data_IF_919018705061
#
_entry.id   IF_919018705061
#
_cell.length_a   1.000
_cell.length_b   1.000
_cell.length_c   1.000
_cell.angle_alpha   90.00
_cell.angle_beta   90.00
_cell.angle_gamma   90.00
#
_symmetry.space_group_name_H-M   'P 1'
#
loop_
_entity.id
_entity.type
_entity.pdbx_description
1 polymer ?
#
# COMPACT_ATOMS: atom_id res chain seq x y z
N UNK A 1 -11.04 20.19 -4.58
CA UNK A 1 -12.78 20.40 -4.00
C UNK A 1 -13.45 19.61 -3.57
N UNK A 2 -14.28 19.53 -3.05
CA UNK A 2 -15.76 18.27 -2.85
C UNK A 2 -17.01 19.20 -2.77
N UNK A 3 -17.76 18.72 -3.65
CA UNK A 3 -19.20 19.02 -4.05
C UNK A 3 -20.01 18.01 -3.96
N UNK A 4 -21.33 18.35 -3.20
CA UNK A 4 -22.26 17.55 -2.72
C UNK A 4 -23.24 18.14 -4.04
N UNK A 5 -23.67 17.19 -4.76
CA UNK A 5 -24.41 17.54 -5.77
C UNK A 5 -25.75 16.88 -5.84
N UNK A 6 -25.92 16.49 -4.45
CA UNK A 6 -27.55 16.22 -4.09
C UNK A 6 -27.27 15.97 -2.46
N UNK A 7 -28.18 16.00 -1.65
CA UNK A 7 -28.03 15.31 -0.29
C UNK A 7 -27.12 14.14 -0.01
N UNK A 8 -27.46 13.25 -1.26
CA UNK A 8 -26.82 11.82 -1.43
C UNK A 8 -25.65 11.60 -2.16
N UNK A 9 -24.78 12.68 -2.85
CA UNK A 9 -24.71 11.99 -4.35
C UNK A 9 -23.17 13.46 -3.86
N UNK A 10 -22.12 12.91 -3.19
CA UNK A 10 -20.94 13.68 -3.01
C UNK A 10 -19.96 13.24 -4.45
N UNK A 11 -19.20 14.64 -5.06
CA UNK A 11 -18.25 14.17 -5.98
C UNK A 11 -17.11 15.08 -4.88
N UNK A 12 -15.58 14.50 -5.25
CA UNK A 12 -14.17 15.01 -4.79
C UNK A 12 -13.07 15.02 -6.16
N UNK A 13 -12.69 16.10 -6.72
CA UNK A 13 -12.30 16.27 -7.71
C UNK A 13 -10.77 17.10 -7.05
N UNK A 14 -9.91 16.95 -7.29
CA UNK A 14 -8.32 17.72 -7.35
C UNK A 14 -7.26 17.69 -7.84
N UNK A 15 -6.34 17.45 -8.03
CA UNK A 15 -5.24 17.72 -8.51
C UNK A 15 -4.18 18.46 -7.93
N UNK A 16 -2.80 17.77 -7.87
CA UNK A 16 -1.32 18.19 -7.74
C UNK A 16 -0.21 18.40 -8.80
N UNK A 17 0.21 19.88 -9.03
CA UNK A 17 1.16 19.85 -10.25
C UNK A 17 2.86 20.04 -9.33
N UNK A 18 3.64 19.25 -9.77
CA UNK A 18 4.90 18.69 -8.87
C UNK A 18 5.77 19.27 -9.83
N UNK A 19 6.65 20.36 -9.45
CA UNK A 19 7.84 20.77 -10.21
C UNK A 19 9.11 20.57 -9.40
N UNK A 20 9.87 19.81 -10.17
CA UNK A 20 10.85 18.89 -9.68
C UNK A 20 12.40 19.23 -10.27
N UNK A 21 13.10 19.50 -9.43
CA UNK A 21 14.87 19.94 -9.86
C UNK A 21 15.68 18.79 -8.60
N UNK A 22 16.66 18.76 -9.71
CA UNK A 22 17.48 17.62 -9.35
C UNK A 22 18.82 17.71 -9.85
N UNK A 23 20.19 17.59 -9.34
CA UNK A 23 21.23 17.92 -9.61
C UNK A 23 22.40 16.85 -8.87
N UNK A 24 23.05 15.86 -10.10
CA UNK A 24 23.37 14.77 -10.01
C UNK A 24 24.60 14.71 -10.62
N UNK A 25 25.73 15.20 -9.45
CA UNK A 25 27.33 14.82 -9.92
C UNK A 25 27.44 13.24 -9.93
N UNK A 26 27.90 12.92 -10.83
CA UNK A 26 28.90 11.61 -11.02
C UNK A 26 30.03 11.43 -10.91
N UNK A 27 30.69 11.01 -9.59
CA UNK A 27 32.19 11.54 -9.37
C UNK A 27 33.05 10.23 -9.86
N UNK A 28 32.41 9.54 -10.64
CA UNK A 28 33.34 8.73 -11.49
C UNK A 28 33.81 9.19 -12.92
N UNK A 29 33.22 9.99 -13.11
CA UNK A 29 33.58 10.83 -14.24
C UNK A 29 33.09 12.59 -14.60
N UNK A 30 33.35 13.01 -13.17
CA UNK A 30 33.14 14.19 -12.94
C UNK A 30 32.35 15.02 -13.76
N UNK A 31 31.17 14.11 -14.20
CA UNK A 31 29.82 14.92 -15.14
C UNK A 31 28.79 15.39 -14.14
N UNK A 32 27.79 16.27 -14.11
CA UNK A 32 27.04 17.11 -14.00
C UNK A 32 25.74 16.95 -14.93
N UNK A 33 24.40 15.91 -14.08
CA UNK A 33 23.43 16.26 -14.84
C UNK A 33 22.00 16.86 -14.27
N UNK A 34 21.40 17.98 -14.89
CA UNK A 34 20.91 18.74 -14.37
C UNK A 34 19.48 18.05 -14.77
N UNK A 35 18.40 17.41 -13.96
CA UNK A 35 17.11 17.18 -13.68
C UNK A 35 16.02 17.73 -13.99
N UNK A 36 15.22 18.21 -14.60
CA UNK A 36 14.06 18.87 -14.04
C UNK A 36 12.29 18.26 -14.96
N UNK A 37 12.02 18.12 -13.95
CA UNK A 37 10.48 17.19 -14.15
C UNK A 37 8.94 17.99 -13.99
N UNK A 38 8.43 18.11 -14.70
CA UNK A 38 7.03 18.49 -14.10
C UNK A 38 5.98 17.47 -14.48
N UNK A 39 5.15 17.47 -13.63
CA UNK A 39 4.06 16.15 -13.03
C UNK A 39 2.98 16.86 -13.03
N UNK A 40 1.59 16.92 -13.55
CA UNK A 40 0.30 16.50 -12.61
C UNK A 40 -0.26 15.69 -12.71
N UNK A 41 -0.88 15.52 -11.66
CA UNK A 41 -1.02 14.19 -10.85
C UNK A 41 -3.23 14.31 -10.45
N UNK A 42 -3.78 14.11 -11.26
CA UNK A 42 -4.94 14.35 -11.24
C UNK A 42 -5.75 13.24 -10.07
N UNK A 43 -6.64 13.32 -9.29
CA UNK A 43 -7.56 12.11 -8.14
C UNK A 43 -9.24 12.71 -8.30
N UNK A 44 -9.79 11.91 -8.16
CA UNK A 44 -11.44 12.10 -8.51
C UNK A 44 -11.97 10.93 -7.58
N UNK A 45 -13.43 11.40 -7.21
CA UNK A 45 -13.73 9.96 -6.27
C UNK A 45 -15.78 10.67 -6.63
N UNK A 46 -16.34 9.55 -6.32
CA UNK A 46 -17.96 10.11 -5.85
C UNK A 46 -18.19 8.93 -4.61
N UNK A 47 -18.85 9.26 -3.97
CA UNK A 47 -19.42 8.80 -2.79
C UNK A 47 -20.91 9.00 -3.37
N UNK A 48 -21.99 7.98 -2.74
CA UNK A 48 -23.07 7.68 -2.98
C UNK A 48 -23.64 6.48 -1.92
N UNK A 49 -24.94 7.76 -0.75
CA UNK A 49 -25.51 7.32 0.12
C UNK A 49 -26.30 6.74 -0.41
N UNK A 50 -26.57 5.49 0.00
CA UNK A 50 -27.83 4.66 -0.08
C UNK A 50 -28.68 4.76 0.75
N UNK A 51 -28.72 4.86 2.54
CA UNK A 51 -28.98 5.06 3.34
C UNK A 51 -28.17 5.93 4.38
N UNK A 52 -28.49 6.04 5.73
CA UNK A 52 -28.19 6.33 6.06
C UNK A 52 -26.94 5.80 7.02
N UNK A 53 -26.63 4.82 6.76
CA UNK A 53 -26.07 4.02 7.58
C UNK A 53 -25.00 3.44 6.28
N UNK A 54 -25.32 3.18 5.13
CA UNK A 54 -24.82 2.56 3.44
C UNK A 54 -24.24 3.52 2.79
N UNK A 55 -22.92 3.16 2.49
CA UNK A 55 -22.61 3.93 1.13
C UNK A 55 -21.75 3.40 -0.15
N UNK A 56 -22.26 3.48 -1.19
CA UNK A 56 -21.08 3.03 -2.03
C UNK A 56 -19.57 4.30 -2.71
N UNK A 57 -18.97 4.14 -2.96
CA UNK A 57 -17.63 4.81 -3.11
C UNK A 57 -17.14 4.23 -4.76
N UNK A 58 -16.43 4.81 -5.32
CA UNK A 58 -15.43 5.02 -6.18
C UNK A 58 -13.93 6.33 -6.51
N UNK A 59 -13.28 5.54 -6.63
CA UNK A 59 -11.76 6.38 -6.54
C UNK A 59 -10.99 6.06 -8.07
N UNK A 60 -10.48 7.18 -7.93
CA UNK A 60 -9.37 7.55 -9.27
C UNK A 60 -8.24 7.72 -8.60
N UNK A 61 -6.78 8.33 -8.94
CA UNK A 61 -5.61 8.65 -8.96
C UNK A 61 -4.27 8.30 -9.46
N UNK A 62 -3.55 9.80 -9.81
CA UNK A 62 -2.32 9.02 -10.17
C UNK A 62 -1.32 9.76 -9.43
N UNK A 63 -0.35 9.49 -9.49
CA UNK A 63 0.73 9.40 -8.30
C UNK A 63 1.97 9.67 -9.03
N UNK A 64 3.14 10.28 -8.42
CA UNK A 64 4.82 10.69 -9.24
C UNK A 64 5.23 10.79 -7.93
N UNK A 65 6.68 10.01 -8.44
CA UNK A 65 7.95 9.53 -7.28
C UNK A 65 8.92 10.01 -8.51
N UNK A 66 9.96 11.11 -8.22
CA UNK A 66 10.74 10.97 -9.40
C UNK A 66 11.92 9.66 -9.09
N UNK A 67 12.32 9.64 -10.05
CA UNK A 67 13.43 8.79 -9.66
C UNK A 67 15.09 9.21 -9.99
N UNK A 68 15.44 8.70 -8.49
CA UNK A 68 17.04 9.93 -8.52
C UNK A 68 18.05 8.87 -9.64
N UNK A 69 19.13 9.74 -9.72
CA UNK A 69 20.00 8.84 -10.57
C UNK A 69 20.24 9.36 -12.18
N UNK A 70 21.12 8.63 -13.40
CA UNK A 70 21.15 8.71 -14.29
C UNK A 70 21.98 6.89 -14.70
N UNK A 71 20.76 7.16 -16.14
CA UNK A 71 21.52 5.78 -17.00
C UNK A 71 22.93 5.42 -17.41
N UNK A 72 23.19 4.80 -18.21
CA UNK A 72 24.84 4.48 -18.61
C UNK A 72 25.03 5.22 -19.51
N UNK A 73 24.39 6.47 -19.93
CA UNK A 73 24.49 7.64 -21.33
C UNK A 73 24.57 8.78 -20.48
N UNK A 74 24.33 8.68 -19.25
CA UNK A 74 24.18 9.97 -18.17
C UNK A 74 22.64 10.43 -18.43
N UNK A 75 21.79 10.26 -19.22
CA UNK A 75 20.32 10.47 -19.37
C UNK A 75 19.78 10.46 -17.66
N UNK A 76 18.74 11.77 -17.29
CA UNK A 76 18.08 11.21 -15.97
C UNK A 76 17.09 10.26 -16.36
N UNK A 77 16.34 9.81 -15.08
CA UNK A 77 15.39 9.01 -15.40
C UNK A 77 14.30 9.53 -15.49
N UNK A 78 13.16 8.98 -16.63
CA UNK A 78 11.92 9.06 -16.39
C UNK A 78 10.89 8.88 -15.17
N UNK A 79 10.61 9.53 -14.10
CA UNK A 79 9.66 10.01 -12.91
C UNK A 79 9.06 8.26 -12.68
N UNK A 80 8.93 7.75 -11.87
CA UNK A 80 7.58 6.63 -11.76
C UNK A 80 6.34 7.42 -11.20
N UNK A 81 5.62 6.49 -12.21
CA UNK A 81 4.47 7.47 -12.24
C UNK A 81 3.45 5.91 -11.73
N UNK A 82 2.41 6.15 -10.80
CA UNK A 82 1.36 5.24 -10.39
C UNK A 82 -0.31 5.86 -10.67
N UNK A 83 -1.05 4.89 -11.04
CA UNK A 83 -2.33 5.07 -11.45
C UNK A 83 -3.41 3.78 -10.74
N UNK A 84 -4.32 4.50 -9.51
CA UNK A 84 -5.35 3.67 -8.82
C UNK A 84 -6.56 3.98 -9.32
N UNK A 85 -7.19 2.50 -9.08
CA UNK A 85 -8.64 2.71 -9.41
C UNK A 85 -9.03 2.02 -7.81
N UNK A 86 -10.53 2.66 -7.17
CA UNK A 86 -10.98 1.70 -6.02
C UNK A 86 -12.25 1.62 -6.20
N UNK A 87 -12.72 0.58 -5.73
CA UNK A 87 -14.54 1.06 -5.92
C UNK A 87 -14.77 -0.19 -4.48
N UNK A 88 -15.83 0.86 -3.46
CA UNK A 88 -15.86 0.05 -2.37
C UNK A 88 -17.25 0.45 -1.54
N UNK A 89 -18.02 -0.51 -0.14
CA UNK A 89 -19.09 0.01 0.55
C UNK A 89 -18.50 0.62 1.56
N UNK A 90 -19.14 1.49 2.02
CA UNK A 90 -18.64 2.22 3.46
C UNK A 90 -19.99 1.71 4.14
N UNK A 91 -19.91 1.65 5.64
CA UNK A 91 -20.80 1.45 6.87
C UNK A 91 -20.58 2.25 8.02
N UNK A 92 -21.57 2.91 7.82
CA UNK A 92 -21.26 3.71 9.45
C UNK A 92 -20.54 5.35 8.74
N UNK A 93 -21.17 5.96 9.79
CA UNK A 93 -20.48 7.01 9.72
C UNK A 93 -19.12 6.80 10.89
N UNK A 94 -17.48 7.64 10.03
CA UNK A 94 -16.55 7.28 10.81
C UNK A 94 -16.78 7.94 12.25
N UNK A 95 -16.22 6.94 13.38
CA UNK A 95 -16.08 6.96 14.85
C UNK A 95 -17.80 6.93 15.39
N UNK A 96 -18.54 6.21 14.51
CA UNK A 96 -20.05 5.84 15.09
C UNK A 96 -19.69 4.30 15.42
N UNK A 97 -20.91 4.30 16.33
CA UNK A 97 -20.90 2.53 17.21
C UNK A 97 -20.42 1.35 16.27
N UNK A 98 -20.84 1.82 15.07
CA UNK A 98 -20.40 0.38 14.11
C UNK A 98 -20.10 1.84 12.65
N UNK A 99 -18.96 1.20 12.04
CA UNK A 99 -18.54 1.54 10.88
C UNK A 99 -17.20 0.41 10.68
N UNK A 100 -17.31 0.75 8.79
CA UNK A 100 -16.46 0.41 8.41
C UNK A 100 -16.55 0.13 7.07
N UNK A 101 -15.30 -0.19 5.96
CA UNK A 101 -15.33 -0.49 4.77
C UNK A 101 -15.07 -1.92 4.10
N UNK A 102 -15.78 -2.23 2.96
CA UNK A 102 -14.46 -3.46 2.23
C UNK A 102 -14.60 -2.29 0.46
N UNK A 103 -13.47 -2.51 0.21
CA UNK A 103 -12.84 -1.85 -0.94
C UNK A 103 -12.17 -3.24 -1.84
N UNK A 104 -12.51 -2.78 -3.44
CA UNK A 104 -11.57 -3.27 -4.00
C UNK A 104 -10.43 -2.27 -5.00
N UNK A 105 -9.21 -2.46 -5.58
CA UNK A 105 -8.37 -1.81 -6.07
C UNK A 105 -7.68 -2.28 -6.92
N UNK A 106 -7.03 -1.44 -7.84
CA UNK A 106 -5.90 -2.18 -8.79
C UNK A 106 -5.13 -0.75 -8.91
N UNK A 107 -3.63 -0.71 -8.61
CA UNK A 107 -3.07 -0.11 -8.93
C UNK A 107 -1.80 -0.50 -9.96
N UNK A 108 -1.47 0.28 -11.06
CA UNK A 108 -0.37 -0.18 -11.80
C UNK A 108 0.94 0.92 -11.41
N UNK A 109 1.88 0.61 -11.84
CA UNK A 109 2.96 1.40 -11.11
C UNK A 109 4.07 1.18 -12.46
N UNK A 110 4.71 2.18 -12.77
CA UNK A 110 5.50 2.34 -14.26
C UNK A 110 6.72 2.87 -14.16
N UNK A 111 8.04 2.68 -14.82
CA UNK A 111 9.06 3.04 -14.92
C UNK A 111 9.77 2.96 -13.48
N UNK A 112 9.77 2.00 -12.76
CA UNK A 112 10.54 0.98 -11.62
C UNK A 112 11.86 1.12 -12.33
N UNK A 113 12.79 1.38 -11.40
CA UNK A 113 13.98 1.22 -11.70
C UNK A 113 14.51 -0.10 -11.92
N UNK A 114 14.97 -0.58 -12.81
CA UNK A 114 15.74 -2.17 -13.06
C UNK A 114 17.20 -2.25 -13.22
N UNK A 115 17.59 -3.50 -13.31
CA UNK A 115 19.18 -3.58 -13.90
C UNK A 115 19.28 -3.37 -15.40
N UNK A 116 20.37 -2.45 -15.93
CA UNK A 116 20.78 -2.38 -17.14
C UNK A 116 20.83 -3.95 -17.52
N UNK A 117 20.06 -4.67 -18.75
CA UNK A 117 20.49 -6.08 -19.13
C UNK A 117 22.14 -6.21 -20.18
N UNK A 118 22.39 -4.89 -20.60
CA UNK A 118 23.25 -4.70 -21.59
C UNK A 118 24.68 -5.04 -20.45
N UNK A 119 25.60 -6.26 -20.88
CA UNK A 119 26.44 -6.69 -20.24
C UNK A 119 27.58 -4.99 -20.14
N UNK A 120 27.59 -4.40 -21.04
CA UNK A 120 28.86 -3.27 -21.39
C UNK A 120 28.07 -2.08 -20.21
N UNK A 121 26.68 -1.86 -19.32
CA UNK A 121 26.41 -1.35 -18.86
C UNK A 121 26.20 -1.83 -17.51
N UNK A 122 27.20 -3.01 -16.80
CA UNK A 122 26.67 -3.55 -15.40
C UNK A 122 26.75 -2.31 -14.38
N UNK A 123 25.41 -2.88 -13.29
CA UNK A 123 26.11 -1.88 -12.34
C UNK A 123 25.40 -0.75 -12.64
N UNK A 124 24.66 -0.34 -13.87
CA UNK A 124 23.70 0.97 -14.21
C UNK A 124 21.99 0.24 -13.80
N UNK A 125 21.17 1.26 -14.18
CA UNK A 125 19.82 1.22 -14.03
C UNK A 125 19.36 1.40 -15.09
N UNK A 126 18.01 1.04 -15.49
CA UNK A 126 17.07 1.62 -16.68
C UNK A 126 15.86 1.93 -16.09
N UNK A 127 14.64 2.78 -16.38
CA UNK A 127 13.81 2.79 -15.83
C UNK A 127 12.34 2.01 -16.60
N UNK A 128 12.68 0.86 -16.59
CA UNK A 128 11.85 -0.19 -17.73
C UNK A 128 10.90 -1.15 -17.07
N UNK A 129 11.15 -0.93 -15.13
CA UNK A 129 10.22 -1.67 -14.76
C UNK A 129 8.43 -1.52 -14.87
N UNK A 130 8.02 -2.70 -14.47
CA UNK A 130 6.53 -2.11 -14.28
C UNK A 130 5.77 -3.13 -13.18
N UNK A 131 5.06 -2.89 -12.86
CA UNK A 131 4.36 -3.89 -11.79
C UNK A 131 2.59 -3.38 -11.16
N UNK A 132 2.03 -4.32 -11.01
CA UNK A 132 0.64 -3.91 -10.89
C UNK A 132 0.26 -4.71 -8.82
N UNK A 133 -0.55 -4.06 -8.45
CA UNK A 133 -1.12 -4.61 -7.16
C UNK A 133 -2.73 -4.46 -6.87
N UNK A 134 -3.38 -5.53 -6.95
CA UNK A 134 -4.81 -5.41 -7.22
C UNK A 134 -5.48 -6.31 -6.07
N UNK A 135 -6.14 -5.76 -5.37
CA UNK A 135 -6.85 -6.25 -3.59
C UNK A 135 -8.22 -6.30 -3.72
N UNK A 136 -8.52 -6.59 -2.33
CA UNK A 136 -9.52 -6.56 -1.24
C UNK A 136 -9.21 -5.75 -0.11
N UNK A 137 -9.76 -4.79 0.48
CA UNK A 137 -9.48 -4.46 1.55
C UNK A 137 -10.31 -4.59 2.56
N UNK A 138 -10.78 -4.93 3.74
CA UNK A 138 -12.06 -4.50 4.76
C UNK A 138 -11.02 -4.04 5.97
N UNK A 139 -12.06 -3.38 6.24
CA UNK A 139 -11.47 -2.24 7.34
C UNK A 139 -13.68 -2.78 8.14
N UNK A 140 -13.27 -2.72 9.60
CA UNK A 140 -14.37 -3.11 10.45
C UNK A 140 -13.68 -2.17 12.24
N UNK A 141 -14.61 -1.60 12.78
CA UNK A 141 -14.69 -0.59 13.73
C UNK A 141 -16.42 -0.82 14.68
N UNK A 142 -16.34 -1.67 15.98
CA UNK A 142 -17.44 -1.81 16.58
C UNK A 142 -17.43 -1.64 17.78
N UNK A 143 -18.23 -0.91 18.38
CA UNK A 143 -18.37 -0.18 20.07
C UNK A 143 -19.61 -1.17 20.16
N UNK A 144 -20.37 -2.32 20.52
CA UNK A 144 -20.86 -3.27 21.04
C UNK A 144 -21.76 -2.69 22.71
N UNK A 145 -22.58 -3.05 22.51
CA UNK A 145 -23.28 -2.83 24.02
C UNK A 145 -22.66 -3.74 24.92
N UNK A 146 -22.35 -3.21 26.42
CA UNK A 146 -21.24 -4.20 27.23
C UNK A 146 -19.95 -3.58 27.31
N UNK A 147 -19.38 -2.57 26.89
CA UNK A 147 -18.63 -1.83 26.36
C UNK A 147 -17.49 -2.98 26.16
N UNK A 148 -18.09 -3.41 24.90
CA UNK A 148 -17.28 -4.39 23.69
C UNK A 148 -16.69 -3.41 22.84
N UNK A 149 -15.03 -3.44 22.68
CA UNK A 149 -14.83 -3.01 21.69
C UNK A 149 -14.11 -3.93 20.25
N UNK A 150 -14.79 -4.07 18.83
CA UNK A 150 -13.87 -4.83 18.12
C UNK A 150 -13.44 -3.85 16.99
N UNK A 151 -12.23 -4.53 16.43
CA UNK A 151 -11.19 -4.11 15.27
C UNK A 151 -10.99 -5.13 14.69
N UNK A 152 -11.36 -5.27 13.76
CA UNK A 152 -11.07 -6.26 12.67
C UNK A 152 -10.57 -5.88 11.36
N UNK A 153 -9.60 -6.14 10.65
CA UNK A 153 -8.75 -5.45 9.17
C UNK A 153 -8.46 -6.97 8.50
N UNK A 154 -8.50 -6.94 7.23
CA UNK A 154 -8.34 -7.98 6.35
C UNK A 154 -7.67 -7.48 5.13
N UNK A 155 -7.33 -7.80 4.33
CA UNK A 155 -6.31 -7.55 3.35
C UNK A 155 -5.75 -8.75 2.14
N UNK A 156 -6.55 -8.62 0.77
CA UNK A 156 -5.62 -9.49 -0.04
C UNK A 156 -5.06 -9.09 -1.19
N UNK A 157 -4.05 -9.10 -1.26
CA UNK A 157 -2.73 -8.56 -2.42
C UNK A 157 -2.33 -9.67 -2.81
N UNK A 158 -2.79 -9.21 -4.70
CA UNK A 158 -2.20 -10.01 -5.49
C UNK A 158 -1.25 -8.61 -6.64
N UNK A 159 0.12 -8.78 -5.90
CA UNK A 159 1.13 -7.85 -6.46
C UNK A 159 2.13 -8.34 -7.38
N UNK A 160 2.12 -8.12 -8.62
CA UNK A 160 3.13 -8.95 -10.02
C UNK A 160 3.70 -7.78 -10.67
N UNK A 161 4.84 -8.04 -10.76
CA UNK A 161 5.74 -7.59 -11.97
C UNK A 161 4.36 -7.64 -13.24
N UNK A 162 4.71 -6.84 -14.54
CA UNK A 162 4.16 -6.39 -15.32
C UNK A 162 4.92 -6.90 -16.52
N UNK A 163 6.14 -6.24 -16.54
CA UNK A 163 6.94 -6.44 -17.67
C UNK A 163 8.26 -7.37 -17.13
N UNK A 164 9.07 -7.86 -18.11
CA UNK A 164 10.17 -8.30 -18.02
C UNK A 164 11.81 -7.54 -17.24
N UNK A 165 12.13 -7.84 -16.56
CA UNK A 165 13.19 -6.89 -16.11
C UNK A 165 14.49 -7.47 -15.27
N UNK A 166 15.46 -7.20 -15.30
CA UNK A 166 16.45 -7.19 -14.29
C UNK A 166 16.60 -7.09 -13.07
N UNK A 167 16.52 -7.53 -11.87
CA UNK A 167 16.96 -7.61 -10.46
C UNK A 167 18.30 -7.17 -10.21
N UNK A 168 18.11 -5.68 -9.79
CA UNK A 168 19.48 -5.39 -9.74
C UNK A 168 19.87 -5.53 -8.08
N UNK A 169 19.58 -6.03 -7.42
CA UNK A 169 20.05 -6.75 -5.78
C UNK A 169 20.18 -8.15 -6.02
N UNK A 170 19.68 -9.17 -6.80
CA UNK A 170 20.14 -10.52 -7.07
C UNK A 170 20.40 -10.69 -8.12
N UNK A 171 20.52 -9.69 -9.58
CA UNK A 171 20.97 -10.08 -10.56
C UNK A 171 20.37 -11.40 -11.75
N UNK A 172 18.38 -11.74 -11.02
CA UNK A 172 17.88 -12.84 -11.80
C UNK A 172 16.98 -11.64 -12.47
N UNK A 173 16.47 -12.34 -13.95
CA UNK A 173 15.39 -12.53 -14.82
C UNK A 173 14.37 -12.46 -14.08
N UNK A 174 13.25 -11.25 -14.62
CA UNK A 174 12.33 -11.06 -13.35
C UNK A 174 11.23 -10.79 -14.77
N UNK A 175 10.17 -12.20 -14.50
CA UNK A 175 9.27 -11.98 -15.62
C UNK A 175 7.65 -11.33 -15.40
N UNK A 176 7.12 -10.92 -16.49
CA UNK A 176 5.65 -10.72 -16.22
C UNK A 176 4.67 -11.51 -15.52
N UNK A 177 4.15 -11.34 -14.42
CA UNK A 177 3.68 -12.59 -13.76
C UNK A 177 4.21 -12.67 -12.07
N UNK A 178 5.46 -12.44 -12.16
CA UNK A 178 6.06 -12.77 -11.25
C UNK A 178 5.54 -11.68 -9.90
N UNK A 179 5.53 -12.84 -8.61
CA UNK A 179 5.10 -11.59 -7.41
C UNK A 179 6.04 -11.08 -7.15
N UNK A 180 5.81 -9.36 -6.51
CA UNK A 180 6.67 -8.40 -5.77
C UNK A 180 7.47 -9.13 -4.57
N UNK A 181 8.40 -8.77 -3.99
CA UNK A 181 9.16 -9.47 -2.87
C UNK A 181 8.26 -8.78 -1.69
N UNK A 182 8.47 -10.15 -0.47
CA UNK A 182 8.19 -9.03 0.78
C UNK A 182 6.30 -8.30 0.95
N UNK A 183 5.59 -8.71 0.37
CA UNK A 183 4.28 -8.71 -0.27
C UNK A 183 3.45 -9.84 0.45
N UNK A 184 2.84 -10.01 1.16
CA UNK A 184 2.29 -11.49 1.78
C UNK A 184 0.54 -10.79 0.68
N UNK A 185 0.10 -12.28 0.42
CA UNK A 185 -0.83 -12.12 -0.20
C UNK A 185 -2.73 -11.65 0.88
N UNK A 186 -1.96 -12.76 2.06
CA UNK A 186 -3.04 -12.25 2.87
C UNK A 186 -2.68 -11.67 4.33
N UNK A 187 -3.15 -10.61 5.13
CA UNK A 187 -2.64 -10.29 6.15
C UNK A 187 -4.33 -9.64 7.00
N UNK A 188 -4.18 -10.08 7.98
CA UNK A 188 -5.31 -9.83 8.86
C UNK A 188 -5.05 -9.10 10.42
N UNK A 189 -5.92 -8.80 10.73
CA UNK A 189 -6.13 -8.39 12.61
C UNK A 189 -7.22 -8.11 12.59
N UNK A 190 -7.14 -8.58 13.71
CA UNK A 190 -8.29 -9.03 14.90
C UNK A 190 -8.25 -8.28 16.24
N UNK A 191 -8.75 -7.26 16.82
CA UNK A 191 -8.28 -6.65 18.15
C UNK A 191 -9.74 -6.55 18.68
N UNK A 192 -10.26 -7.58 20.04
CA UNK A 192 -10.81 -7.36 21.23
C UNK A 192 -10.93 -6.99 22.50
N UNK A 193 -11.64 -5.63 22.98
CA UNK A 193 -11.50 -5.51 24.64
C UNK A 193 -12.71 -5.70 24.89
N UNK A 194 -12.68 -5.47 26.54
CA UNK A 194 -13.85 -5.51 26.98
C UNK A 194 -14.02 -4.05 28.43
N UNK A 195 -14.82 -3.38 28.43
CA UNK A 195 -14.37 -2.46 29.90
C UNK A 195 -15.24 -2.97 30.73
N UNK A 196 -15.23 -2.77 31.71
CA UNK A 196 -15.75 -3.29 33.15
C UNK A 196 -15.57 -2.26 34.46
N UNK A 197 -16.02 -2.49 35.62
CA UNK A 197 -15.87 -1.17 36.33
C UNK A 197 -15.38 -2.43 37.70
N UNK A 198 -13.91 -2.17 38.53
CA UNK A 198 -14.14 -2.61 39.47
C UNK A 198 -13.98 -1.65 40.78
N UNK A 199 -15.42 -1.65 41.41
CA UNK A 199 -15.81 -0.51 42.12
C UNK A 199 -15.80 0.62 41.63
N UNK A 200 -15.36 1.65 42.02
CA UNK A 200 -16.06 2.69 41.04
C UNK A 200 -14.65 3.19 40.03
N UNK A 201 -14.06 1.89 39.67
CA UNK A 201 -12.88 2.35 38.56
C UNK A 201 -12.61 1.81 37.51
N UNK A 202 -12.78 2.26 36.11
CA UNK A 202 -13.23 1.61 34.90
C UNK A 202 -11.79 0.65 34.85
N UNK A 203 -12.06 -0.63 34.30
CA UNK A 203 -10.85 -1.47 33.54
C UNK A 203 -11.00 -1.87 32.56
N UNK A 204 -10.10 -2.39 31.51
CA UNK A 204 -10.32 -3.17 30.56
C UNK A 204 -8.85 -3.87 30.29
N UNK A 205 -9.88 -5.29 29.56
CA UNK A 205 -9.33 -6.11 29.11
C UNK A 205 -9.47 -6.77 27.92
N UNK A 206 -8.35 -7.16 27.26
CA UNK A 206 -8.08 -7.18 26.10
C UNK A 206 -7.47 -7.87 25.10
N UNK A 207 -7.35 -8.49 23.58
CA UNK A 207 -6.47 -9.18 23.11
C UNK A 207 -6.24 -9.26 21.45
N UNK A 208 -5.68 -9.36 21.66
CA UNK A 208 -5.45 -9.49 19.57
C UNK A 208 -4.78 -10.69 19.03
N UNK A 209 -4.86 -10.69 17.60
CA UNK A 209 -4.75 -11.48 16.92
C UNK A 209 -4.03 -10.93 15.32
N UNK A 210 -3.09 -10.87 15.31
CA UNK A 210 -2.17 -10.62 13.74
C UNK A 210 -1.87 -11.54 12.99
N UNK A 211 -2.28 -11.37 11.39
CA UNK A 211 -1.82 -12.31 10.60
C UNK A 211 -1.05 -12.05 9.48
N UNK A 212 0.09 -12.34 9.24
CA UNK A 212 0.11 -11.71 7.81
C UNK A 212 1.34 -13.53 7.37
N UNK A 213 0.36 -13.65 6.07
CA UNK A 213 0.84 -14.70 5.35
C UNK A 213 2.52 -14.69 4.42
N UNK A 214 2.48 -16.02 4.06
CA UNK A 214 3.80 -15.63 3.27
C UNK A 214 3.89 -14.94 2.53
N UNK A 215 5.73 -14.51 2.13
CA UNK A 215 5.81 -13.68 1.15
C UNK A 215 7.20 -13.57 0.83
N UNK A 216 7.22 -13.50 -0.66
CA UNK A 216 8.91 -14.20 -0.84
C UNK A 216 9.98 -12.83 -0.45
N UNK A 217 11.03 -13.35 -0.36
CA UNK A 217 12.29 -12.62 -0.09
C UNK A 217 13.42 -12.86 -0.90
N UNK A 218 13.44 -13.14 -2.09
CA UNK A 218 13.98 -12.91 -3.42
C UNK A 218 12.98 -12.97 -4.64
N UNK A 219 13.30 -11.64 -5.62
CA UNK A 219 12.72 -11.92 -6.83
C UNK A 219 12.97 -12.63 -7.75
N UNK A 220 11.96 -12.94 -8.40
CA UNK A 220 12.28 -14.14 -10.10
C UNK A 220 12.24 -15.08 -8.86
N UNK A 221 12.64 -15.81 -8.54
CA UNK A 221 11.98 -17.04 -7.74
C UNK A 221 10.83 -18.10 -7.16
N UNK A 222 10.66 -19.14 -6.95
CA UNK A 222 9.91 -19.24 -5.85
C UNK A 222 10.00 -19.36 -4.79
N UNK A 223 11.17 -19.07 -4.73
CA UNK A 223 11.87 -19.03 -3.10
C UNK A 223 11.03 -18.05 -2.05
N UNK A 224 10.56 -18.81 -1.09
CA UNK A 224 9.43 -18.25 -0.23
C UNK A 224 11.12 -17.63 1.18
N UNK A 225 10.94 -16.59 1.12
CA UNK A 225 12.11 -16.25 2.25
C UNK A 225 11.42 -16.50 3.78
N UNK A 226 12.08 -17.48 4.17
CA UNK A 226 11.86 -17.58 5.58
C UNK A 226 13.29 -16.36 6.36
N UNK A 227 12.43 -15.51 7.20
CA UNK A 227 13.96 -14.67 8.03
C UNK A 227 13.85 -15.63 9.09
N UNK A 228 15.05 -16.43 9.59
CA UNK A 228 15.87 -16.77 10.39
C UNK A 228 16.20 -15.85 11.54
N UNK A 229 15.23 -15.77 12.56
CA UNK A 229 15.84 -15.99 13.83
C UNK A 229 14.58 -16.29 14.89
N UNK A 230 14.65 -17.41 14.79
CA UNK A 230 13.46 -18.46 15.90
C UNK A 230 12.03 -18.50 16.03
N UNK A 231 11.50 -19.46 15.36
CA UNK A 231 10.41 -20.30 15.73
C UNK A 231 9.33 -19.94 14.05
N UNK A 232 9.04 -20.99 13.05
CA UNK A 232 7.91 -22.12 12.43
C UNK A 232 7.36 -20.90 11.65
N UNK A 233 6.44 -21.47 10.83
CA UNK A 233 5.78 -20.59 9.46
C UNK A 233 4.36 -20.80 9.88
N UNK A 234 3.21 -20.15 9.64
CA UNK A 234 2.11 -20.46 9.43
C UNK A 234 1.25 -20.43 10.82
N UNK A 235 1.74 -19.57 11.35
CA UNK A 235 1.22 -19.19 12.83
C UNK A 235 0.87 -17.98 13.00
N UNK A 236 0.07 -17.03 13.93
CA UNK A 236 -0.03 -16.09 14.36
C UNK A 236 1.29 -14.98 14.66
N UNK A 237 1.25 -14.10 14.07
CA UNK A 237 2.70 -13.78 14.14
C UNK A 237 3.01 -12.90 15.61
N UNK A 238 1.86 -12.28 16.00
CA UNK A 238 1.99 -11.77 17.18
C UNK A 238 0.50 -12.75 18.44
N UNK A 239 0.28 -12.83 19.66
CA UNK A 239 -0.74 -13.10 20.19
C UNK A 239 -0.37 -12.01 21.35
N UNK A 240 -0.66 -10.90 21.00
CA UNK A 240 -1.02 -9.50 22.25
C UNK A 240 -2.07 -9.27 23.00
N UNK A 241 -2.06 -10.09 24.40
CA UNK A 241 -2.62 -9.55 25.36
C UNK A 241 -2.29 -7.96 26.25
N UNK A 242 -2.83 -7.51 26.25
CA UNK A 242 -2.98 -6.27 27.13
C UNK A 242 -4.11 -5.96 28.10
N UNK A 243 -3.59 -6.12 29.59
CA UNK A 243 -3.91 -5.20 30.17
C UNK A 243 -4.23 -4.03 30.62
N UNK A 244 -5.19 -3.14 30.46
CA UNK A 244 -4.84 -1.64 31.10
C UNK A 244 -6.01 -1.22 32.29
N UNK A 245 -5.42 -0.67 33.11
CA UNK A 245 -5.70 0.01 34.19
C UNK A 245 -5.48 1.37 34.33
N UNK A 246 -7.12 2.09 34.21
CA UNK A 246 -7.02 3.95 34.41
C UNK A 246 -7.55 4.28 36.25
N UNK A 247 -6.79 4.64 36.89
CA UNK A 247 -6.51 5.23 38.45
C UNK A 247 -7.01 6.17 38.30
#
# INVERSE_FOLDING_TARGET
DQIDLTDRLKLRVGGRYDNFNQTVLNRANNRTTIVKQKQFSPTGGVLFEINDDLSIFGGYGEGYRPNSGVDAASNPFPAELSKSYEVGLRLGEPGGPISGSIAAFTMTKNNILTADPNPANAGFSIAGGAARSRGIELDFNANLPGDIMVIATYAYLDANWTTQAGDKDFGLTINPGDRLINIPEHAANLIVSKGFMIGTHRATFGGGVNYVGKRLGETGSTFDSYSRLWIAPGTPRAFNVRASFSF
#
